data_IF_840809798090
#
_entry.id   IF_840809798090
#
_cell.length_a   1.000
_cell.length_b   1.000
_cell.length_c   1.000
_cell.angle_alpha   90.00
_cell.angle_beta   90.00
_cell.angle_gamma   90.00
#
_symmetry.space_group_name_H-M   'P 1'
#
loop_
_entity.id
_entity.type
_entity.pdbx_description
1 polymer ?
#
# COMPACT_ATOMS: atom_id res chain seq x y z
N UNK A 1 50.06 36.44 -2.44
CA UNK A 1 50.39 35.20 -2.67
C UNK A 1 49.24 34.23 -2.21
N UNK A 2 49.38 33.25 -2.71
CA UNK A 2 48.84 31.95 -2.34
C UNK A 2 47.28 32.19 -3.08
N UNK A 3 46.49 32.07 -4.24
CA UNK A 3 46.25 30.59 -4.26
C UNK A 3 44.90 30.12 -4.21
N UNK A 4 43.69 30.59 -5.24
CA UNK A 4 43.38 30.32 -6.16
C UNK A 4 43.05 28.00 -5.55
N UNK A 5 41.70 28.40 -5.31
CA UNK A 5 41.23 26.56 -5.24
C UNK A 5 39.90 26.59 -6.40
N UNK A 6 40.25 26.08 -7.76
CA UNK A 6 39.47 25.87 -8.24
C UNK A 6 38.06 24.79 -8.46
N UNK A 7 37.19 25.07 -9.17
CA UNK A 7 35.87 23.81 -9.38
C UNK A 7 36.40 22.26 -10.01
N UNK A 8 36.36 21.19 -9.07
CA UNK A 8 35.84 20.24 -10.27
C UNK A 8 35.25 19.07 -9.02
N UNK A 9 33.26 19.49 -9.30
CA UNK A 9 32.45 18.65 -8.56
C UNK A 9 32.46 17.54 -10.03
N UNK A 10 33.12 16.39 -10.19
CA UNK A 10 32.83 15.38 -11.53
C UNK A 10 32.05 14.12 -11.10
N UNK A 11 31.46 13.99 -11.90
CA UNK A 11 30.65 12.58 -12.42
C UNK A 11 30.83 11.69 -11.91
N UNK A 12 30.28 10.77 -10.52
CA UNK A 12 30.43 9.41 -9.93
C UNK A 12 29.64 8.56 -11.12
N UNK A 13 31.11 7.93 -12.11
CA UNK A 13 30.48 7.01 -12.34
C UNK A 13 30.83 5.46 -11.78
N UNK A 14 29.73 4.49 -12.00
CA UNK A 14 29.50 3.59 -11.24
C UNK A 14 31.30 2.94 -11.55
N UNK A 15 31.73 2.65 -10.70
CA UNK A 15 33.10 1.56 -11.18
C UNK A 15 32.97 0.04 -9.83
N UNK A 16 32.69 -0.66 -11.42
CA UNK A 16 32.57 -2.47 -11.21
C UNK A 16 33.82 -2.64 -10.64
N UNK A 17 33.61 -3.44 -9.36
CA UNK A 17 34.42 -4.28 -8.47
C UNK A 17 33.67 -5.34 -8.64
N UNK A 18 34.26 -6.41 -8.94
CA UNK A 18 34.08 -7.73 -9.36
C UNK A 18 33.62 -9.13 -7.98
N UNK A 19 32.28 -9.25 -8.13
CA UNK A 19 32.22 -10.34 -7.60
C UNK A 19 31.80 -11.38 -7.71
N UNK A 20 32.84 -12.77 -7.99
CA UNK A 20 32.69 -13.57 -8.54
C UNK A 20 31.91 -14.54 -7.22
N UNK A 21 30.88 -14.56 -6.97
CA UNK A 21 30.37 -15.55 -5.93
C UNK A 21 28.13 -15.48 -7.08
N UNK A 22 28.24 -15.93 -7.71
CA UNK A 22 26.88 -16.74 -8.21
C UNK A 22 26.55 -17.75 -7.86
N UNK A 23 26.12 -18.89 -7.18
CA UNK A 23 25.81 -20.24 -7.04
C UNK A 23 25.39 -20.35 -5.90
N UNK A 24 23.76 -19.71 -5.56
CA UNK A 24 23.07 -20.56 -4.91
C UNK A 24 21.83 -20.24 -5.54
N UNK A 25 21.44 -20.87 -6.43
CA UNK A 25 20.16 -20.91 -7.12
C UNK A 25 18.80 -21.54 -6.19
N UNK A 26 18.73 -19.84 -5.69
CA UNK A 26 17.23 -20.01 -5.15
C UNK A 26 16.11 -19.42 -6.58
N UNK A 27 15.11 -20.32 -6.24
CA UNK A 27 13.95 -19.81 -6.92
C UNK A 27 13.93 -18.61 -8.22
N UNK A 28 14.53 -18.60 -9.39
CA UNK A 28 14.45 -17.68 -10.12
C UNK A 28 12.57 -17.23 -10.10
N UNK A 29 12.53 -16.39 -10.06
CA UNK A 29 11.22 -15.65 -10.26
C UNK A 29 10.61 -16.45 -11.60
N UNK A 30 9.42 -17.36 -11.84
CA UNK A 30 9.26 -17.66 -13.50
C UNK A 30 8.75 -16.51 -14.17
N UNK A 31 10.01 -15.94 -15.66
CA UNK A 31 9.55 -15.01 -15.83
C UNK A 31 8.57 -16.23 -17.12
N UNK A 32 7.65 -15.49 -17.12
CA UNK A 32 6.03 -15.87 -18.04
C UNK A 32 6.98 -16.22 -19.80
N UNK A 33 7.04 -16.97 -20.24
CA UNK A 33 7.23 -17.59 -21.16
C UNK A 33 6.89 -17.07 -22.52
N UNK A 34 7.14 -15.70 -22.68
CA UNK A 34 7.40 -14.78 -23.67
C UNK A 34 9.05 -14.31 -23.66
N UNK A 35 9.66 -14.46 -24.50
CA UNK A 35 11.30 -13.67 -24.57
C UNK A 35 11.29 -12.23 -24.89
N UNK A 36 10.02 -11.87 -24.82
CA UNK A 36 9.36 -10.63 -25.32
C UNK A 36 10.06 -9.49 -24.19
N UNK A 37 11.16 -8.63 -24.51
CA UNK A 37 11.15 -7.67 -23.47
C UNK A 37 9.86 -6.96 -23.32
N UNK A 38 9.90 -6.57 -21.66
CA UNK A 38 9.04 -5.71 -20.68
C UNK A 38 9.46 -4.50 -20.72
N UNK A 39 8.95 -3.36 -21.29
CA UNK A 39 8.48 -1.95 -20.39
C UNK A 39 8.33 -2.12 -19.56
N UNK A 40 8.55 -1.38 -18.15
CA UNK A 40 8.34 -1.08 -16.63
C UNK A 40 8.04 0.38 -16.74
N UNK A 41 7.25 1.02 -16.37
CA UNK A 41 6.82 2.19 -16.06
C UNK A 41 6.43 2.55 -14.51
N UNK A 42 7.24 3.33 -13.86
CA UNK A 42 6.43 3.79 -12.85
C UNK A 42 6.57 5.38 -12.89
N UNK A 43 5.41 5.97 -12.08
CA UNK A 43 5.05 7.24 -12.24
C UNK A 43 4.40 7.51 -10.73
N UNK A 44 4.94 9.26 -10.32
CA UNK A 44 5.01 9.39 -8.95
C UNK A 44 4.61 10.72 -8.67
N UNK A 45 4.00 11.56 -8.35
CA UNK A 45 3.60 12.86 -8.51
C UNK A 45 2.56 13.60 -6.94
N UNK A 46 3.28 14.69 -6.67
CA UNK A 46 1.76 14.97 -5.67
C UNK A 46 0.81 15.95 -6.53
N UNK A 47 -0.61 15.71 -6.04
CA UNK A 47 -1.62 16.28 -6.59
C UNK A 47 -1.93 17.47 -5.88
N UNK A 48 -2.63 18.66 -6.68
CA UNK A 48 -4.06 19.72 -6.19
C UNK A 48 -4.86 18.98 -6.58
N UNK A 49 -5.86 18.97 -6.25
CA UNK A 49 -7.08 18.55 -6.55
C UNK A 49 -8.41 19.81 -6.35
N UNK A 50 -9.46 19.28 -7.18
CA UNK A 50 -11.12 20.33 -6.86
C UNK A 50 -11.97 18.55 -6.43
N UNK A 51 -12.36 18.63 -4.95
CA UNK A 51 -13.22 17.88 -4.94
C UNK A 51 -14.64 18.74 -5.15
N UNK A 52 -15.64 18.31 -5.94
CA UNK A 52 -16.77 19.11 -6.10
C UNK A 52 -18.41 18.37 -5.55
N UNK A 53 -18.10 18.77 -4.31
CA UNK A 53 -19.09 18.17 -3.54
C UNK A 53 -20.76 19.20 -3.49
N UNK A 54 -21.81 18.49 -3.13
CA UNK A 54 -22.57 19.76 -2.23
C UNK A 54 -22.69 21.32 -2.93
N UNK A 55 -22.39 21.46 -4.27
CA UNK A 55 -22.22 22.74 -4.52
C UNK A 55 -21.20 23.81 -3.92
N UNK A 56 -20.26 23.40 -3.22
CA UNK A 56 -19.22 23.87 -2.92
C UNK A 56 -17.79 23.19 -3.59
N UNK A 57 -16.71 23.90 -4.10
CA UNK A 57 -15.47 23.67 -4.54
C UNK A 57 -14.37 23.36 -3.27
N UNK A 58 -13.70 22.55 -3.04
CA UNK A 58 -12.90 22.05 -1.92
C UNK A 58 -11.23 21.55 -2.68
N UNK A 59 -10.46 22.64 -2.61
CA UNK A 59 -9.08 22.47 -2.88
C UNK A 59 -8.54 21.41 -1.59
N UNK A 60 -8.34 19.82 -2.78
CA UNK A 60 -7.17 19.05 -2.04
C UNK A 60 -5.70 18.94 -2.01
N UNK A 61 -4.68 18.45 -1.21
CA UNK A 61 -3.70 17.86 -2.00
C UNK A 61 -3.39 16.65 -1.78
N UNK A 62 -2.74 15.73 -2.85
CA UNK A 62 -2.79 14.10 -2.32
C UNK A 62 -1.58 14.13 -2.80
N UNK A 63 -1.41 12.39 -3.61
CA UNK A 63 -0.54 11.70 -4.14
C UNK A 63 -1.08 11.03 -4.94
N UNK A 64 -0.11 10.96 -6.31
CA UNK A 64 -0.53 9.73 -7.23
C UNK A 64 0.97 8.79 -7.48
N UNK A 65 0.81 7.57 -7.56
CA UNK A 65 1.71 6.70 -7.75
C UNK A 65 1.09 5.45 -8.97
N UNK A 66 1.67 5.59 -9.88
CA UNK A 66 1.80 3.96 -10.74
C UNK A 66 2.75 3.16 -11.59
N UNK A 67 2.33 1.91 -11.23
CA UNK A 67 3.12 1.23 -12.31
C UNK A 67 2.23 0.53 -13.69
N UNK A 68 2.84 0.89 -14.37
CA UNK A 68 2.22 0.50 -15.98
C UNK A 68 3.90 -0.60 -16.59
N UNK A 69 3.05 -1.39 -17.31
CA UNK A 69 3.58 -2.51 -18.09
C UNK A 69 3.22 -2.80 -19.49
N UNK A 70 4.33 -2.56 -20.28
CA UNK A 70 4.03 -3.17 -21.91
C UNK A 70 4.94 -4.61 -22.64
N UNK A 71 4.34 -4.58 -23.30
CA UNK A 71 5.55 -5.79 -24.27
C UNK A 71 5.88 -4.71 -25.12
N UNK A 72 6.59 -5.10 -26.22
CA UNK A 72 7.14 -4.10 -27.59
C UNK A 72 5.35 -4.55 -28.49
N UNK A 73 5.17 -5.75 -28.37
CA UNK A 73 3.64 -6.42 -29.28
C UNK A 73 2.45 -5.17 -28.83
N UNK A 74 2.29 -4.81 -27.40
CA UNK A 74 0.94 -4.37 -26.65
C UNK A 74 1.51 -3.05 -27.17
N UNK A 75 2.53 -2.41 -27.30
CA UNK A 75 2.84 -1.32 -27.56
C UNK A 75 2.60 -0.68 -28.87
N UNK A 76 2.41 -1.64 -29.83
CA UNK A 76 2.56 -1.57 -31.25
C UNK A 76 0.90 -1.42 -31.39
N UNK A 77 0.30 -2.46 -31.19
CA UNK A 77 -1.12 -2.27 -30.19
C UNK A 77 -1.81 -0.97 -29.66
N UNK A 78 -0.61 -0.01 -28.99
CA UNK A 78 -1.91 0.77 -27.84
C UNK A 78 -1.82 0.27 -27.17
N UNK A 79 -1.58 -0.61 -26.47
CA UNK A 79 -2.00 -1.46 -25.06
C UNK A 79 -0.71 -1.30 -24.52
N UNK A 80 -0.99 -0.98 -23.03
CA UNK A 80 -0.29 -0.27 -21.66
C UNK A 80 -1.25 -1.06 -20.76
N UNK A 81 -0.55 -1.95 -20.31
CA UNK A 81 -1.57 -2.49 -18.65
C UNK A 81 -1.18 -1.62 -17.64
N UNK A 82 -1.95 -1.65 -16.50
CA UNK A 82 -1.98 -0.96 -15.31
C UNK A 82 -1.74 -2.22 -14.05
N UNK A 83 -0.83 -2.27 -13.98
CA UNK A 83 -0.48 -2.98 -13.00
C UNK A 83 -0.77 -2.62 -11.24
N UNK A 84 -0.39 -0.94 -11.27
CA UNK A 84 -0.98 -0.40 -10.27
C UNK A 84 -1.40 1.07 -10.38
N UNK A 85 -2.38 1.54 -9.75
CA UNK A 85 -2.70 2.59 -9.79
C UNK A 85 -3.32 2.97 -8.07
N UNK A 86 -2.11 3.90 -7.86
CA UNK A 86 -2.58 4.31 -6.07
C UNK A 86 -3.00 5.94 -6.34
N UNK A 87 -4.30 6.53 -5.65
CA UNK A 87 -4.13 7.85 -5.31
C UNK A 87 -4.52 8.16 -4.22
N UNK A 88 -4.04 9.17 -2.83
CA UNK A 88 -4.37 9.47 -1.91
C UNK A 88 -4.69 11.15 -2.25
N UNK A 89 -5.93 11.64 -1.37
CA UNK A 89 -6.15 13.11 -1.10
C UNK A 89 -6.24 12.87 0.25
N UNK A 90 -5.65 14.39 0.82
CA UNK A 90 -5.33 14.63 1.67
C UNK A 90 -5.96 16.19 2.35
N UNK A 91 -6.91 15.91 3.85
CA UNK A 91 -7.19 16.81 4.37
C UNK A 91 -8.97 17.02 3.99
N UNK A 92 -9.49 16.04 3.26
CA UNK A 92 -10.69 15.93 3.00
C UNK A 92 -11.83 15.89 3.41
N UNK A 93 -12.36 17.38 3.65
CA UNK A 93 -13.57 17.31 4.54
C UNK A 93 -14.75 16.52 4.42
N UNK A 94 -14.82 15.25 5.53
CA UNK A 94 -15.74 14.26 5.69
C UNK A 94 -17.31 14.46 5.26
N UNK A 95 -16.96 15.84 6.44
CA UNK A 95 -19.02 16.28 6.08
C UNK A 95 -19.23 16.25 4.44
N UNK A 96 -18.48 17.20 3.62
CA UNK A 96 -18.77 17.31 2.73
C UNK A 96 -19.14 16.34 1.56
N UNK A 97 -18.70 14.80 1.47
CA UNK A 97 -18.82 13.67 0.79
C UNK A 97 -20.32 13.06 1.55
N UNK A 98 -20.19 13.10 3.06
CA UNK A 98 -20.92 12.16 3.63
C UNK A 98 -22.35 12.61 4.23
N UNK A 99 -22.38 14.34 3.86
CA UNK A 99 -23.30 14.91 4.80
C UNK A 99 -23.64 14.82 5.87
N UNK A 100 -22.65 13.78 6.61
CA UNK A 100 -22.91 14.08 8.37
C UNK A 100 -21.81 14.24 8.68
N UNK A 101 -21.80 15.05 10.17
CA UNK A 101 -20.42 15.31 10.78
C UNK A 101 -19.68 14.39 11.81
N UNK A 102 -18.68 14.01 11.25
CA UNK A 102 -17.71 13.05 11.58
C UNK A 102 -17.43 12.64 12.77
N UNK A 103 -17.00 11.83 13.93
CA UNK A 103 -17.04 11.68 14.92
C UNK A 103 -15.96 12.10 15.63
N UNK A 104 -14.37 12.31 15.10
CA UNK A 104 -13.16 12.17 15.62
C UNK A 104 -13.20 13.65 14.83
N UNK A 105 -12.57 13.76 13.72
CA UNK A 105 -11.83 14.80 12.69
C UNK A 105 -13.02 15.15 11.62
N UNK A 106 -12.60 16.75 11.65
CA UNK A 106 -13.45 17.12 10.44
C UNK A 106 -13.24 17.10 8.89
N UNK A 107 -12.08 16.76 8.93
CA UNK A 107 -11.02 16.49 7.19
C UNK A 107 -10.48 14.61 7.68
N UNK A 108 -10.25 13.90 6.73
CA UNK A 108 -9.72 12.68 6.59
C UNK A 108 -8.85 12.93 5.11
N UNK A 109 -8.37 11.06 5.12
CA UNK A 109 -8.09 10.98 3.94
C UNK A 109 -8.77 10.18 3.13
N UNK A 110 -8.40 10.37 1.93
CA UNK A 110 -9.80 9.49 0.49
C UNK A 110 -8.73 8.88 -0.29
N UNK A 111 -8.20 7.36 0.26
CA UNK A 111 -7.64 6.26 -0.72
C UNK A 111 -8.61 6.03 -2.36
N UNK A 112 -7.72 5.91 -3.37
CA UNK A 112 -8.45 5.22 -4.46
C UNK A 112 -7.58 3.67 -4.78
N UNK A 113 -8.04 2.54 -5.04
CA UNK A 113 -7.15 1.79 -4.98
C UNK A 113 -8.24 0.97 -6.78
N UNK A 114 -7.27 0.55 -7.04
CA UNK A 114 -7.48 -0.36 -8.15
C UNK A 114 -8.85 -1.51 -7.66
N UNK A 115 -9.80 -1.78 -8.88
CA UNK A 115 -10.60 -3.07 -8.55
C UNK A 115 -9.80 -4.46 -9.42
N UNK A 116 -9.38 -4.90 -8.58
CA UNK A 116 -8.47 -6.62 -9.06
C UNK A 116 -9.56 -7.35 -9.43
N UNK A 117 -10.33 -7.36 -8.91
CA UNK A 117 -11.84 -8.56 -9.46
C UNK A 117 -12.34 -8.52 -11.43
N UNK A 118 -11.89 -6.99 -11.78
CA UNK A 118 -12.62 -6.72 -13.13
C UNK A 118 -11.42 -7.21 -13.71
N UNK A 119 -10.26 -8.03 -13.57
CA UNK A 119 -9.18 -8.63 -14.53
C UNK A 119 -8.14 -7.05 -14.70
N UNK A 120 -6.96 -7.60 -15.66
CA UNK A 120 -6.23 -6.82 -16.14
C UNK A 120 -7.07 -5.09 -16.87
N UNK A 121 -6.62 -3.90 -16.32
CA UNK A 121 -7.19 -2.78 -16.67
C UNK A 121 -6.17 -2.66 -17.65
N UNK A 122 -6.22 -1.79 -18.72
CA UNK A 122 -5.42 -1.14 -19.71
C UNK A 122 -5.63 0.49 -20.06
N UNK A 123 -4.49 1.28 -20.11
CA UNK A 123 -4.32 2.72 -20.76
C UNK A 123 -4.65 2.23 -22.92
N UNK A 124 -5.28 2.95 -23.27
CA UNK A 124 -4.47 3.21 -24.75
C UNK A 124 -3.18 4.03 -25.02
N UNK A 125 -2.57 3.84 -25.53
CA UNK A 125 -1.22 4.43 -25.79
C UNK A 125 -1.45 5.10 -27.64
N UNK A 126 -0.92 6.40 -27.26
CA UNK A 126 -1.08 7.14 -28.90
C UNK A 126 0.21 6.96 -28.82
N UNK A 127 0.95 6.86 -30.03
CA UNK A 127 2.52 6.70 -30.22
C UNK A 127 2.93 7.94 -30.94
N UNK A 128 1.63 8.87 -31.37
CA UNK A 128 2.08 9.94 -32.59
C UNK A 128 2.10 11.24 -31.10
N UNK A 129 1.24 10.87 -30.57
CA UNK A 129 1.05 12.09 -29.14
C UNK A 129 1.84 11.84 -28.33
N UNK A 130 2.43 10.42 -27.84
CA UNK A 130 2.67 10.25 -26.83
C UNK A 130 1.84 10.33 -25.23
N UNK A 131 0.84 10.03 -25.96
CA UNK A 131 -0.50 9.95 -25.02
C UNK A 131 -0.94 8.78 -24.50
N UNK A 132 -0.74 8.48 -23.10
CA UNK A 132 -1.75 7.43 -22.32
C UNK A 132 -3.04 7.63 -22.06
N UNK A 133 -4.09 6.87 -22.10
CA UNK A 133 -5.40 7.65 -21.98
C UNK A 133 -6.79 6.46 -21.60
N UNK A 134 -7.36 6.59 -20.98
CA UNK A 134 -8.36 5.60 -20.23
C UNK A 134 -9.27 5.53 -19.50
N UNK A 135 -10.02 4.98 -18.89
CA UNK A 135 -10.93 4.66 -17.66
C UNK A 135 -10.40 3.55 -17.06
N UNK A 136 -10.57 3.75 -15.65
CA UNK A 136 -10.03 2.53 -14.94
C UNK A 136 -11.11 2.78 -13.31
N UNK A 137 -11.36 1.48 -13.61
CA UNK A 137 -12.36 1.16 -12.06
C UNK A 137 -12.00 0.89 -11.14
N UNK A 138 -12.61 1.29 -9.92
CA UNK A 138 -11.72 1.01 -9.00
C UNK A 138 -13.00 1.47 -7.49
N UNK A 139 -12.50 1.44 -6.33
CA UNK A 139 -12.84 1.54 -5.32
C UNK A 139 -12.24 3.14 -4.24
N UNK A 140 -13.11 3.60 -4.03
CA UNK A 140 -12.09 5.27 -2.43
C UNK A 140 -12.87 4.17 -1.28
N UNK A 141 -11.83 4.54 -0.39
CA UNK A 141 -12.12 4.37 1.07
C UNK A 141 -12.26 6.42 1.58
N UNK A 142 -12.67 6.10 2.74
CA UNK A 142 -13.18 7.47 3.52
C UNK A 142 -12.94 6.74 5.07
N UNK A 143 -11.94 7.49 6.28
CA UNK A 143 -12.72 7.26 7.44
C UNK A 143 -13.48 6.87 7.98
N UNK A 144 -14.59 8.10 7.78
CA UNK A 144 -15.51 8.23 8.26
C UNK A 144 -16.70 6.86 7.23
N UNK A 145 -16.74 6.39 6.52
CA UNK A 145 -17.41 5.39 5.84
C UNK A 145 -17.53 4.07 6.96
N UNK A 146 -15.98 3.78 8.25
CA UNK A 146 -16.70 2.84 9.44
C UNK A 146 -17.45 3.67 10.29
N UNK A 147 -17.21 4.51 10.82
CA UNK A 147 -18.50 5.57 11.69
C UNK A 147 -19.98 5.53 10.95
N UNK A 148 -20.15 5.27 9.50
CA UNK A 148 -21.58 5.18 8.48
C UNK A 148 -21.76 3.85 8.80
N UNK A 149 -20.97 2.87 8.91
CA UNK A 149 -20.82 1.21 9.10
C UNK A 149 -20.58 1.03 9.95
N UNK A 150 -21.29 0.48 11.32
CA UNK A 150 -20.77 -0.47 13.28
C UNK A 150 -21.08 -1.71 12.47
N UNK A 151 -21.46 -1.68 11.24
CA UNK A 151 -20.77 -3.43 11.10
C UNK A 151 -19.38 -4.16 11.30
N UNK A 152 -18.48 -2.83 11.24
CA UNK A 152 -16.88 -3.90 11.89
C UNK A 152 -17.23 -4.02 12.88
N UNK A 153 -18.08 -3.44 14.12
CA UNK A 153 -18.24 -3.91 15.69
C UNK A 153 -18.70 -5.44 15.86
N UNK A 154 -19.43 -5.57 15.03
CA UNK A 154 -19.47 -7.53 15.11
C UNK A 154 -18.97 -8.15 14.44
N UNK A 155 -17.76 -7.78 13.72
CA UNK A 155 -16.30 -8.94 12.97
C UNK A 155 -15.97 -9.39 14.13
N UNK A 156 -15.50 -10.51 14.24
CA UNK A 156 -14.86 -11.63 15.10
C UNK A 156 -13.37 -11.61 14.73
N UNK A 157 -12.62 -11.60 15.17
CA UNK A 157 -11.12 -11.79 15.13
C UNK A 157 -10.21 -10.68 15.19
N UNK A 158 -9.07 -10.36 14.52
CA UNK A 158 -8.01 -9.57 13.96
C UNK A 158 -8.00 -8.60 12.77
N UNK A 159 -9.26 -8.93 11.75
CA UNK A 159 -8.59 -8.34 10.55
C UNK A 159 -10.17 -7.79 10.44
N UNK A 160 -10.68 -6.25 10.57
CA UNK A 160 -11.20 -5.66 10.51
C UNK A 160 -11.32 -4.76 9.28
N UNK A 161 -12.48 -4.78 8.64
CA UNK A 161 -13.22 -3.95 7.16
C UNK A 161 -14.24 -2.95 7.51
N UNK A 162 -13.92 -2.24 6.45
CA UNK A 162 -14.56 -0.91 6.01
C UNK A 162 -15.29 -0.95 4.49
N UNK A 163 -16.08 -0.24 4.53
CA UNK A 163 -17.00 -0.75 3.08
C UNK A 163 -15.88 0.53 2.32
N UNK A 164 -16.17 0.28 1.16
CA UNK A 164 -15.77 1.22 0.20
C UNK A 164 -16.83 1.38 -0.99
N UNK A 165 -16.23 2.66 -1.84
CA UNK A 165 -17.60 3.38 -2.53
C UNK A 165 -17.03 3.30 -3.86
N UNK A 166 -17.85 2.23 -4.78
CA UNK A 166 -17.46 2.28 -6.30
C UNK A 166 -16.80 3.65 -7.03
N UNK A 167 -15.66 3.73 -7.97
CA UNK A 167 -15.19 4.86 -8.57
C UNK A 167 -14.86 4.70 -10.39
N UNK A 168 -15.00 5.39 -10.45
CA UNK A 168 -14.18 5.17 -12.40
C UNK A 168 -13.41 6.44 -12.16
N UNK A 169 -12.26 6.06 -12.62
CA UNK A 169 -10.76 7.01 -12.50
C UNK A 169 -10.68 7.15 -14.30
N UNK A 170 -11.04 8.68 -15.02
CA UNK A 170 -10.21 9.45 -16.15
C UNK A 170 -9.02 9.57 -16.04
N UNK A 171 -7.50 8.55 -16.74
CA UNK A 171 -6.31 8.61 -17.20
C UNK A 171 -6.41 9.78 -18.04
N UNK A 172 -5.61 10.78 -17.39
CA UNK A 172 -4.78 11.01 -19.44
C UNK A 172 -3.23 11.81 -18.96
N UNK A 173 -2.28 11.12 -19.83
CA UNK A 173 -1.26 10.70 -19.09
C UNK A 173 -0.34 11.41 -20.74
N UNK A 174 0.18 12.39 -20.65
CA UNK A 174 1.27 13.18 -22.09
C UNK A 174 2.41 12.78 -21.78
N UNK A 175 2.99 12.39 -22.17
CA UNK A 175 4.80 12.38 -22.04
C UNK A 175 5.74 13.94 -23.27
N UNK A 176 6.22 14.35 -22.40
CA UNK A 176 6.89 15.46 -22.94
C UNK A 176 8.06 14.99 -24.34
N UNK A 177 7.97 13.82 -24.22
CA UNK A 177 8.74 13.60 -25.72
C UNK A 177 8.12 12.26 -26.09
N UNK A 178 7.38 12.27 -27.29
CA UNK A 178 6.55 11.45 -27.98
C UNK A 178 7.16 10.37 -28.37
N UNK A 179 8.46 10.26 -28.54
CA UNK A 179 9.42 8.72 -29.04
C UNK A 179 9.79 7.52 -28.28
N UNK A 180 9.32 8.35 -26.88
CA UNK A 180 10.17 7.99 -25.65
C UNK A 180 10.14 6.33 -25.11
N UNK A 181 8.92 6.14 -25.10
CA UNK A 181 8.61 4.65 -24.30
C UNK A 181 9.15 3.46 -25.36
N UNK A 182 9.58 3.49 -26.97
CA UNK A 182 10.46 2.54 -27.23
C UNK A 182 11.83 2.65 -27.58
N UNK A 183 12.25 3.89 -26.56
CA UNK A 183 13.81 4.49 -26.72
C UNK A 183 14.17 3.72 -25.30
N UNK A 184 15.56 3.25 -25.32
CA UNK A 184 15.83 3.29 -23.90
C UNK A 184 16.15 1.82 -23.52
N UNK A 185 16.71 0.58 -24.35
CA UNK A 185 16.80 -0.80 -24.11
C UNK A 185 18.03 -0.70 -23.07
N UNK A 186 18.90 0.01 -22.72
CA UNK A 186 20.22 -0.06 -22.01
C UNK A 186 20.38 0.38 -20.80
N UNK A 187 19.58 1.03 -20.62
CA UNK A 187 19.01 1.94 -18.98
C UNK A 187 17.54 2.77 -18.16
N UNK A 188 18.00 2.71 -16.67
CA UNK A 188 16.57 3.50 -16.06
C UNK A 188 16.49 4.45 -16.74
N UNK A 189 15.67 5.27 -17.30
CA UNK A 189 15.86 6.57 -17.59
C UNK A 189 14.26 7.38 -17.51
N UNK A 190 14.42 8.57 -16.80
CA UNK A 190 13.46 9.85 -15.71
C UNK A 190 13.40 10.66 -17.10
N UNK A 191 11.65 10.88 -17.25
CA UNK A 191 11.30 11.59 -18.06
C UNK A 191 10.03 12.42 -17.03
N UNK A 192 9.62 13.47 -17.88
CA UNK A 192 8.49 14.36 -17.68
C UNK A 192 7.34 14.11 -18.26
N UNK A 193 6.04 14.14 -17.85
CA UNK A 193 4.80 14.02 -18.55
C UNK A 193 3.75 14.79 -17.74
N UNK A 194 2.97 15.10 -18.09
CA UNK A 194 1.53 16.39 -17.89
C UNK A 194 0.49 14.95 -17.74
N UNK A 195 0.01 14.81 -16.83
CA UNK A 195 -1.20 13.77 -16.02
C UNK A 195 -2.41 14.87 -15.40
N UNK A 196 -3.70 14.24 -15.92
CA UNK A 196 -4.40 15.20 -15.67
C UNK A 196 -5.61 13.88 -15.49
N UNK A 197 -6.57 14.19 -13.75
CA UNK A 197 -7.52 12.73 -13.49
C UNK A 197 -8.49 13.43 -13.02
N UNK A 198 -9.64 12.23 -12.93
CA UNK A 198 -10.98 12.58 -13.13
C UNK A 198 -11.69 11.67 -12.61
N UNK A 199 -11.91 11.73 -11.33
CA UNK A 199 -12.89 10.29 -10.17
C UNK A 199 -14.10 10.92 -10.26
N UNK A 200 -14.85 9.75 -10.64
CA UNK A 200 -16.33 9.77 -10.15
C UNK A 200 -16.60 8.74 -9.73
N UNK A 201 -17.20 8.88 -8.24
CA UNK A 201 -17.93 7.83 -7.72
C UNK A 201 -19.43 7.62 -8.05
N UNK A 202 -19.40 6.48 -7.36
CA UNK A 202 -20.68 5.91 -7.45
C UNK A 202 -21.67 5.89 -6.06
N UNK A 203 -23.12 6.17 -6.20
CA UNK A 203 -23.94 6.64 -4.74
C UNK A 203 -23.84 5.19 -4.37
N UNK A 204 -23.79 5.63 -2.60
CA UNK A 204 -23.96 4.32 -2.15
C UNK A 204 -25.50 4.07 -1.41
N UNK A 205 -26.24 3.72 -1.38
CA UNK A 205 -27.66 4.45 -1.58
C UNK A 205 -27.93 3.70 0.44
N UNK A 206 -27.19 2.62 0.79
CA UNK A 206 -27.08 1.68 2.09
C UNK A 206 -26.45 2.89 3.36
N UNK A 207 -25.78 3.82 2.69
CA UNK A 207 -24.87 4.74 3.69
C UNK A 207 -25.61 6.50 3.61
N UNK A 208 -26.37 6.33 2.68
CA UNK A 208 -26.99 7.80 1.80
C UNK A 208 -25.93 8.61 1.62
N UNK A 209 -24.94 7.89 0.74
CA UNK A 209 -23.40 8.74 0.54
C UNK A 209 -23.95 9.24 -1.36
N UNK A 210 -24.24 9.99 -1.48
CA UNK A 210 -24.04 10.56 -3.27
C UNK A 210 -22.88 10.41 -3.75
N UNK A 211 -22.88 10.61 -5.09
CA UNK A 211 -22.08 11.02 -5.70
C UNK A 211 -21.50 12.11 -5.87
N UNK A 212 -20.07 11.95 -6.17
CA UNK A 212 -18.95 13.47 -6.02
C UNK A 212 -18.47 13.14 -7.10
N UNK A 213 -17.45 13.64 -7.49
CA UNK A 213 -16.01 14.25 -8.23
C UNK A 213 -14.91 15.12 -7.94
N UNK A 214 -13.74 14.33 -8.35
CA UNK A 214 -12.55 14.71 -7.86
C UNK A 214 -11.73 15.23 -8.98
N UNK A 215 -11.12 16.08 -9.29
CA UNK A 215 -10.48 16.59 -10.57
C UNK A 215 -9.29 17.25 -10.19
N UNK A 216 -8.28 16.50 -11.37
CA UNK A 216 -6.69 17.06 -10.76
C UNK A 216 -6.71 17.48 -12.57
N UNK A 217 -5.93 19.69 -12.72
CA UNK A 217 -5.77 19.70 -12.80
C UNK A 217 -4.53 19.66 -13.87
N UNK A 218 -3.79 19.64 -15.13
CA UNK A 218 -2.62 18.82 -15.49
C UNK A 218 -1.34 19.32 -14.55
N UNK A 219 -0.77 18.29 -13.87
CA UNK A 219 0.29 18.23 -13.08
C UNK A 219 1.84 17.58 -13.68
N UNK A 220 2.90 18.68 -13.69
CA UNK A 220 4.23 17.63 -13.69
C UNK A 220 4.21 16.51 -12.97
N UNK A 221 4.82 15.16 -13.55
CA UNK A 221 5.21 14.21 -13.23
C UNK A 221 6.48 13.56 -13.67
N UNK A 222 7.38 12.99 -12.33
CA UNK A 222 8.32 11.89 -13.10
C UNK A 222 8.04 11.15 -13.44
N UNK A 223 8.85 10.42 -14.41
CA UNK A 223 8.47 9.31 -15.05
C UNK A 223 9.67 8.71 -14.84
N UNK A 224 9.38 7.12 -14.47
CA UNK A 224 10.93 6.25 -14.85
C UNK A 224 10.34 5.04 -15.60
N UNK A 225 11.52 4.97 -17.23
CA UNK A 225 11.32 3.70 -17.81
C UNK A 225 12.27 2.35 -18.39
N UNK A 226 11.71 1.52 -17.73
CA UNK A 226 13.40 0.60 -18.01
C UNK A 226 12.30 -0.81 -19.03
N UNK A 227 13.62 -0.92 -19.80
CA UNK A 227 13.20 -2.61 -20.60
C UNK A 227 14.51 -3.64 -20.40
N UNK A 228 15.29 -3.33 -18.92
CA UNK A 228 16.01 -4.32 -18.58
C UNK A 228 15.33 -5.28 -17.88
N UNK A 229 15.39 -6.66 -18.24
CA UNK A 229 14.54 -7.79 -17.73
C UNK A 229 15.46 -7.90 -16.12
N UNK A 230 16.37 -7.35 -15.76
CA UNK A 230 16.15 -7.20 -14.05
C UNK A 230 16.32 -5.92 -13.23
N UNK A 231 15.75 -5.35 -14.18
CA UNK A 231 14.80 -4.23 -12.91
C UNK A 231 13.70 -4.38 -13.20
N UNK A 232 12.98 -4.08 -11.52
CA UNK A 232 11.47 -4.84 -11.56
C UNK A 232 10.59 -3.24 -10.95
N UNK A 233 9.61 -3.09 -10.95
CA UNK A 233 8.78 -1.99 -9.80
C UNK A 233 8.71 -2.66 -8.18
N UNK A 234 9.35 -2.15 -7.70
CA UNK A 234 8.84 -2.37 -5.96
C UNK A 234 7.76 -1.63 -5.64
N UNK A 235 6.98 -1.85 -4.28
CA UNK A 235 6.12 -1.24 -3.79
C UNK A 235 6.27 -0.43 -2.65
N UNK A 236 6.46 0.64 -2.16
CA UNK A 236 7.06 1.17 -0.44
C UNK A 236 6.08 1.79 -0.07
N UNK A 237 5.66 1.26 1.21
CA UNK A 237 4.78 1.57 1.84
C UNK A 237 5.33 2.39 2.98
N UNK A 238 4.65 3.56 3.94
CA UNK A 238 5.38 4.41 4.56
C UNK A 238 4.63 3.57 5.88
N UNK A 239 5.43 3.12 7.01
CA UNK A 239 4.90 3.04 8.69
C UNK A 239 4.98 3.85 8.92
N UNK A 240 4.10 4.84 10.23
CA UNK A 240 4.44 5.21 11.33
C UNK A 240 4.02 4.64 12.63
N UNK A 241 5.37 4.20 13.39
CA UNK A 241 4.87 3.43 14.74
C UNK A 241 4.77 4.40 15.54
N UNK A 242 3.97 4.13 16.60
CA UNK A 242 3.25 5.02 17.82
C UNK A 242 3.21 4.02 18.92
N UNK A 243 3.59 4.64 19.87
CA UNK A 243 4.20 4.07 21.52
C UNK A 243 2.99 4.75 22.52
N UNK A 244 2.76 4.07 23.25
CA UNK A 244 2.32 4.17 24.88
C UNK A 244 3.26 4.72 25.67
N UNK A 245 3.73 6.16 25.94
CA UNK A 245 4.70 6.18 27.17
C UNK A 245 3.75 6.03 28.97
N UNK A 246 4.14 5.74 29.69
CA UNK A 246 3.84 5.87 31.11
C UNK A 246 4.38 6.11 31.73
N UNK A 247 3.70 6.65 33.05
CA UNK A 247 4.78 7.38 34.19
C UNK A 247 4.57 7.03 35.75
N UNK A 248 5.62 5.98 36.18
CA UNK A 248 5.76 5.66 37.52
C UNK A 248 6.96 6.00 38.21
N UNK A 249 7.05 6.83 37.90
CA UNK A 249 8.78 7.72 38.52
C UNK A 249 9.69 7.63 37.53
N UNK A 250 9.64 6.75 36.39
CA UNK A 250 10.35 6.70 35.12
C UNK A 250 9.28 6.33 34.08
N UNK A 251 9.51 7.10 33.00
CA UNK A 251 9.02 6.83 31.94
C UNK A 251 9.14 5.62 31.33
N UNK A 252 8.12 4.72 30.90
CA UNK A 252 8.35 3.77 30.48
C UNK A 252 7.82 3.92 28.98
N UNK A 253 8.25 3.31 27.87
CA UNK A 253 7.35 3.41 26.32
C UNK A 253 7.69 1.52 26.31
N UNK A 254 6.31 1.65 25.52
CA UNK A 254 5.82 0.27 24.24
C UNK A 254 6.83 0.86 22.84
N UNK A 255 6.87 -0.66 22.04
CA UNK A 255 7.42 -0.26 21.03
C UNK A 255 8.52 -1.23 20.95
N UNK A 256 8.74 -2.47 21.85
CA UNK A 256 9.66 -3.65 21.59
C UNK A 256 9.12 -4.54 20.54
N UNK A 257 8.13 -4.51 20.21
CA UNK A 257 7.61 -5.52 19.21
C UNK A 257 7.45 -4.72 17.85
N UNK A 258 8.18 -3.52 17.42
CA UNK A 258 8.43 -3.52 16.29
C UNK A 258 9.82 -3.42 15.54
N UNK A 259 10.85 -3.64 16.63
CA UNK A 259 11.92 -4.08 16.28
C UNK A 259 12.65 -5.77 16.12
N UNK A 260 11.48 -6.36 17.31
CA UNK A 260 11.37 -7.84 17.14
C UNK A 260 11.01 -8.27 15.87
N UNK A 261 9.60 -7.73 15.35
CA UNK A 261 8.84 -8.04 14.20
C UNK A 261 9.24 -7.85 12.67
N UNK A 262 9.77 -6.37 13.01
CA UNK A 262 10.46 -5.93 11.25
C UNK A 262 10.79 -6.51 10.40
N UNK A 263 12.42 -7.05 11.20
CA UNK A 263 13.01 -8.48 10.23
C UNK A 263 12.36 -9.08 9.92
N UNK A 264 11.32 -9.65 10.12
CA UNK A 264 10.35 -10.72 9.60
C UNK A 264 9.42 -10.20 8.44
N UNK A 265 8.84 -8.90 8.92
CA UNK A 265 7.95 -8.05 8.03
C UNK A 265 8.77 -7.75 6.33
N UNK A 266 9.83 -7.50 7.09
CA UNK A 266 10.98 -7.19 5.76
C UNK A 266 11.58 -8.36 4.81
N UNK A 267 11.84 -9.21 5.73
CA UNK A 267 12.32 -10.98 5.09
C UNK A 267 11.08 -11.13 4.15
N UNK A 268 9.76 -11.44 4.35
CA UNK A 268 8.63 -11.78 3.79
C UNK A 268 7.96 -10.91 2.92
N UNK A 269 8.13 -9.89 2.99
CA UNK A 269 7.51 -8.57 1.75
C UNK A 269 8.09 -8.57 0.89
N UNK A 270 9.19 -8.68 1.21
CA UNK A 270 10.35 -7.71 0.32
C UNK A 270 10.32 -9.29 -0.78
N UNK A 271 10.05 -10.39 -0.33
CA UNK A 271 10.00 -11.41 -1.75
C UNK A 271 8.72 -10.94 -2.33
N UNK A 272 7.35 -10.47 -2.32
CA UNK A 272 6.62 -10.03 -3.21
C UNK A 272 6.93 -8.40 -3.24
N UNK A 273 8.22 -8.06 -3.07
CA UNK A 273 8.77 -6.41 -3.90
C UNK A 273 7.98 -5.47 -3.35
N UNK A 274 7.71 -5.59 -1.99
CA UNK A 274 7.26 -4.44 -0.64
C UNK A 274 8.15 -3.91 -0.08
N UNK A 275 8.95 -3.10 0.17
CA UNK A 275 9.97 -2.36 0.95
C UNK A 275 9.02 -1.19 2.17
N UNK A 276 9.29 -1.45 2.94
CA UNK A 276 9.05 -1.07 4.37
C UNK A 276 9.81 0.72 4.43
N UNK A 277 9.09 1.65 4.79
CA UNK A 277 9.86 3.11 5.53
C UNK A 277 9.04 2.91 6.53
N UNK A 278 10.19 3.47 7.90
CA UNK A 278 10.19 3.36 9.03
C UNK A 278 10.23 4.97 9.27
N UNK A 279 9.12 5.61 9.91
CA UNK A 279 9.20 6.95 10.26
C UNK A 279 9.62 6.79 11.85
N UNK A 280 9.72 7.93 12.44
CA UNK A 280 10.36 8.24 14.19
C UNK A 280 8.88 8.01 14.28
N UNK A 281 8.90 7.74 15.92
CA UNK A 281 7.85 7.11 16.97
C UNK A 281 6.77 8.59 17.11
N UNK A 282 5.66 8.46 17.03
CA UNK A 282 4.80 9.30 17.39
C UNK A 282 4.33 8.65 19.10
N UNK A 283 3.88 9.37 19.52
CA UNK A 283 3.85 8.89 21.37
C UNK A 283 2.53 9.46 21.66
N UNK A 284 1.71 8.52 22.31
CA UNK A 284 0.28 8.63 23.22
C UNK A 284 0.99 8.61 24.55
N UNK A 285 0.32 9.24 25.45
CA UNK A 285 0.68 9.68 26.78
C UNK A 285 -0.34 9.41 27.70
N UNK A 286 -0.86 8.27 27.24
CA UNK A 286 -1.96 7.60 28.22
C UNK A 286 -1.21 6.49 28.49
N UNK A 287 -1.35 5.82 29.60
CA UNK A 287 -1.47 4.84 30.65
C UNK A 287 -1.99 3.62 30.19
N UNK A 288 -3.23 4.13 30.09
CA UNK A 288 -4.91 3.46 30.50
C UNK A 288 -4.46 2.48 29.04
N UNK A 289 -3.59 3.03 28.02
CA UNK A 289 -3.34 2.07 26.81
C UNK A 289 -1.87 0.68 27.83
N UNK A 290 -1.73 0.77 28.40
CA UNK A 290 -0.70 0.03 28.27
C UNK A 290 -1.05 -1.24 28.17
N UNK A 291 -2.26 -1.50 29.59
CA UNK A 291 -2.53 -2.88 29.37
C UNK A 291 -4.33 -3.23 28.02
N UNK A 292 -4.14 -3.29 26.82
CA UNK A 292 -4.87 -3.03 26.78
C UNK A 292 -6.29 -3.96 26.09
N UNK A 293 -7.72 -3.34 25.82
CA UNK A 293 -8.29 -4.16 25.68
C UNK A 293 -9.31 -3.78 24.55
N UNK A 294 -9.68 -4.75 24.06
CA UNK A 294 -10.48 -4.72 22.86
C UNK A 294 -11.60 -3.15 22.48
N UNK A 295 -12.07 -2.93 23.86
CA UNK A 295 -13.29 -1.85 23.97
C UNK A 295 -12.83 -0.49 23.65
N UNK A 296 -11.27 -0.68 23.79
CA UNK A 296 -10.32 0.80 23.36
C UNK A 296 -9.85 1.16 22.09
N UNK A 297 -9.93 -0.25 21.55
CA UNK A 297 -9.19 0.29 20.23
C UNK A 297 -10.01 1.77 19.54
N UNK A 298 -11.50 1.73 19.31
CA UNK A 298 -11.76 3.23 18.46
C UNK A 298 -11.12 4.29 19.22
N UNK A 299 -11.18 4.36 20.75
CA UNK A 299 -10.19 6.10 21.17
C UNK A 299 -8.79 5.78 20.66
N UNK A 300 -8.43 4.78 21.35
CA UNK A 300 -6.51 4.84 20.72
C UNK A 300 -6.28 4.74 19.23
N UNK A 301 -6.85 4.37 18.82
CA UNK A 301 -6.49 4.62 16.99
C UNK A 301 -7.50 5.89 16.29
N UNK A 302 -8.12 6.59 17.51
CA UNK A 302 -8.17 8.30 17.04
C UNK A 302 -7.14 9.26 17.53
N UNK A 303 -6.11 8.52 18.69
CA UNK A 303 -5.19 9.46 18.89
C UNK A 303 -3.95 9.94 18.53
N UNK A 304 -3.72 9.26 17.25
CA UNK A 304 -2.79 9.52 16.06
C UNK A 304 -3.20 9.10 14.90
N UNK A 305 -3.70 10.14 14.06
CA UNK A 305 -3.80 10.12 12.26
C UNK A 305 -3.35 11.16 11.68
N UNK A 306 -2.19 10.00 10.88
CA UNK A 306 -1.16 10.53 9.88
C UNK A 306 -1.79 10.09 8.43
N UNK A 307 -2.07 11.16 7.56
CA UNK A 307 -2.36 10.83 6.52
C UNK A 307 -1.48 10.00 5.11
N UNK A 308 -0.57 9.70 5.74
CA UNK A 308 0.06 9.48 4.33
C UNK A 308 1.01 8.08 4.86
N UNK A 309 0.68 7.30 6.05
CA UNK A 309 1.85 6.68 6.45
C UNK A 309 0.52 5.49 7.04
N UNK A 310 1.15 4.51 7.60
CA UNK A 310 -0.09 2.94 8.00
C UNK A 310 0.62 3.27 9.51
N UNK A 311 -0.74 3.74 10.28
CA UNK A 311 -0.13 3.73 11.74
C UNK A 311 -0.03 1.94 12.26
N UNK A 312 0.70 2.41 13.22
CA UNK A 312 1.43 0.73 13.98
C UNK A 312 1.28 0.96 15.56
N UNK A 313 0.15 0.80 16.11
CA UNK A 313 -0.11 1.33 17.80
C UNK A 313 0.98 0.38 18.09
N UNK A 314 1.86 0.37 19.03
CA UNK A 314 2.53 -0.93 20.24
C UNK A 314 1.73 -0.48 21.47
N UNK A 315 1.27 -1.69 21.88
CA UNK A 315 0.86 -1.47 23.25
C UNK A 315 1.74 -2.57 24.22
N UNK A 316 1.37 -2.48 25.30
CA UNK A 316 2.73 -3.01 26.17
C UNK A 316 2.05 -4.47 26.50
N UNK A 317 1.00 -4.56 27.03
CA UNK A 317 -0.03 -5.75 27.36
C UNK A 317 -1.13 -6.19 26.41
N UNK A 318 -1.78 -6.65 26.46
CA UNK A 318 -3.50 -7.16 25.62
C UNK A 318 -3.69 -7.83 26.55
N UNK A 319 -5.54 -7.30 27.04
CA UNK A 319 -5.81 -8.42 28.21
C UNK A 319 -6.16 -9.78 27.39
N UNK A 320 -6.77 -10.83 28.17
CA UNK A 320 -6.26 -12.36 27.98
C UNK A 320 -7.42 -12.46 27.05
N UNK A 321 -8.75 -11.63 27.04
CA UNK A 321 -9.40 -11.95 25.92
C UNK A 321 -9.09 -11.52 24.93
N UNK A 322 -8.70 -10.08 24.71
CA UNK A 322 -7.66 -9.56 23.47
C UNK A 322 -7.26 -10.17 22.61
N UNK A 323 -5.76 -10.55 24.04
CA UNK A 323 -4.99 -11.68 23.10
C UNK A 323 -5.32 -13.17 22.40
N UNK A 324 -6.44 -13.72 22.95
CA UNK A 324 -7.03 -14.33 22.58
C UNK A 324 -7.74 -14.80 21.30
N UNK A 325 -8.38 -13.38 20.76
CA UNK A 325 -9.26 -13.03 19.96
C UNK A 325 -8.47 -12.64 18.76
N UNK A 326 -6.99 -11.78 19.01
CA UNK A 326 -6.11 -11.37 17.91
C UNK A 326 -5.25 -11.87 17.68
N UNK A 327 -4.57 -12.88 18.62
CA UNK A 327 -3.24 -12.94 18.47
C UNK A 327 -2.26 -12.98 18.54
N UNK A 328 -1.95 -11.64 19.10
CA UNK A 328 -1.15 -10.45 19.09
C UNK A 328 -1.18 -9.15 18.90
N UNK A 329 -2.49 -8.83 17.76
CA UNK A 329 -2.88 -7.72 16.78
C UNK A 329 -3.92 -8.09 16.06
N UNK A 330 -4.21 -6.33 15.70
CA UNK A 330 -5.37 -6.04 14.70
C UNK A 330 -4.97 -5.51 13.59
N UNK A 331 -5.47 -5.73 12.13
CA UNK A 331 -5.46 -4.50 11.44
C UNK A 331 -6.91 -3.79 11.48
N UNK A 332 -6.90 -2.79 11.32
CA UNK A 332 -8.46 -1.74 11.34
C UNK A 332 -8.42 -0.90 9.68
N UNK A 333 -9.86 -1.69 9.47
CA UNK A 333 -9.62 -1.25 8.22
C UNK A 333 -8.74 -0.82 6.79
N UNK A 334 -8.31 -2.86 6.69
CA UNK A 334 -7.21 -3.23 6.07
C UNK A 334 -7.36 -3.48 4.53
N UNK A 335 -6.47 -2.97 3.67
CA UNK A 335 -6.58 -2.50 2.39
C UNK A 335 -6.85 -0.86 2.09
N UNK A 336 -7.44 -0.07 3.08
CA UNK A 336 -7.45 1.11 2.83
C UNK A 336 -6.28 2.34 2.88
N UNK A 337 -6.46 3.92 2.37
CA UNK A 337 -5.71 4.33 3.43
C UNK A 337 -5.41 5.03 4.68
N UNK A 338 -7.11 4.27 5.07
CA UNK A 338 -7.30 4.77 6.33
C UNK A 338 -6.42 3.72 7.30
N UNK A 339 -6.14 2.67 6.85
CA UNK A 339 -5.72 1.45 7.51
C UNK A 339 -4.53 2.40 8.80
N UNK A 340 -5.21 1.26 9.83
CA UNK A 340 -3.99 1.02 11.33
C UNK A 340 -3.79 -0.47 11.46
N UNK A 341 -3.23 -0.26 12.71
CA UNK A 341 -2.81 -1.96 13.13
C UNK A 341 -2.43 -1.56 14.65
N UNK A 342 -2.97 -2.10 15.52
CA UNK A 342 -2.75 -2.67 16.83
C UNK A 342 -1.77 -3.68 17.17
N UNK A 343 -0.78 -3.95 18.01
CA UNK A 343 0.17 -4.97 17.84
C UNK A 343 0.56 -4.73 18.98
N UNK A 344 0.56 -5.74 20.00
CA UNK A 344 1.58 -6.03 21.23
C UNK A 344 3.00 -6.44 21.39
N UNK A 345 3.60 -5.19 22.35
CA UNK A 345 4.78 -5.92 22.74
C UNK A 345 4.89 -7.24 23.37
N UNK A 346 4.22 -7.76 23.52
CA UNK A 346 3.95 -9.55 24.31
C UNK A 346 4.79 -9.63 23.39
N UNK A 347 4.63 -10.05 21.87
CA UNK A 347 5.14 -10.50 21.17
C UNK A 347 6.42 -11.18 20.98
N UNK A 348 7.32 -9.57 21.40
CA UNK A 348 8.75 -9.65 21.60
C UNK A 348 9.21 -10.11 23.08
N UNK A 349 8.45 -10.24 24.11
CA UNK A 349 8.61 -10.63 25.63
C UNK A 349 8.53 -11.86 25.75
N UNK A 350 7.58 -12.41 25.22
CA UNK A 350 7.45 -13.98 24.81
C UNK A 350 8.04 -14.89 23.95
N UNK A 351 9.09 -13.81 22.86
CA UNK A 351 9.51 -14.09 21.62
C UNK A 351 8.81 -14.94 20.54
N UNK A 352 7.42 -15.22 20.94
CA UNK A 352 6.43 -15.95 19.71
C UNK A 352 6.40 -14.72 18.46
N UNK A 353 5.96 -15.45 17.70
CA UNK A 353 5.20 -14.68 16.48
C UNK A 353 6.34 -13.37 16.09
N UNK A 354 7.63 -13.94 15.23
CA UNK A 354 8.25 -13.27 14.92
C UNK A 354 7.70 -12.99 12.94
N UNK A 355 6.71 -13.17 12.82
CA UNK A 355 6.37 -13.12 11.51
C UNK A 355 4.59 -12.36 11.30
N UNK A 356 4.11 -11.97 12.82
CA UNK A 356 3.12 -11.15 13.47
C UNK A 356 3.25 -10.20 12.51
N UNK A 357 3.92 -9.32 12.91
CA UNK A 357 4.07 -8.09 12.14
C UNK A 357 3.77 -7.86 10.46
N UNK A 358 4.31 -9.05 9.82
CA UNK A 358 4.20 -9.33 8.71
C UNK A 358 2.73 -9.81 8.04
N UNK A 359 1.88 -10.55 8.72
CA UNK A 359 0.71 -10.97 8.95
C UNK A 359 -0.15 -9.80 8.94
N UNK A 360 -0.19 -8.95 9.83
CA UNK A 360 -0.84 -7.77 9.89
C UNK A 360 -0.50 -6.70 8.73
N UNK A 361 0.55 -6.58 8.45
CA UNK A 361 1.04 -5.71 7.06
C UNK A 361 0.41 -6.36 5.93
N UNK A 362 -0.25 -7.68 5.76
CA UNK A 362 -0.65 -8.54 5.14
C UNK A 362 -2.37 -8.35 5.05
N UNK A 363 -2.78 -7.69 5.83
CA UNK A 363 -3.83 -7.22 5.98
C UNK A 363 -4.19 -5.68 5.48
N UNK A 364 -2.97 -4.89 5.67
CA UNK A 364 -2.80 -3.41 5.27
C UNK A 364 -2.49 -3.73 3.73
N UNK A 365 -2.40 -4.80 3.26
CA UNK A 365 -2.05 -4.91 1.77
C UNK A 365 -3.12 -5.70 1.18
N UNK A 366 -4.51 -5.51 1.98
CA UNK A 366 -5.86 -5.80 1.49
C UNK A 366 -6.31 -7.34 1.58
N UNK A 367 -5.10 -8.60 1.67
CA UNK A 367 -5.12 -9.30 2.14
C UNK A 367 -5.83 -9.94 3.19
N UNK A 368 -6.53 -11.02 3.10
CA UNK A 368 -7.89 -11.73 3.98
C UNK A 368 -7.14 -13.08 4.40
N UNK A 369 -7.18 -13.50 5.75
CA UNK A 369 -6.81 -15.16 5.88
C UNK A 369 -7.66 -15.82 4.92
N UNK A 370 -6.94 -17.30 4.21
CA UNK A 370 -7.52 -17.79 3.41
C UNK A 370 -8.87 -18.30 3.87
N UNK A 371 -9.52 -18.60 2.70
CA UNK A 371 -11.34 -19.15 2.70
C UNK A 371 -11.85 -18.02 3.56
N UNK A 372 -11.95 -16.96 3.83
CA UNK A 372 -12.40 -16.23 4.75
C UNK A 372 -13.78 -15.62 3.78
N UNK A 373 -13.37 -16.07 2.20
CA UNK A 373 -14.71 -15.30 1.50
C UNK A 373 -14.64 -14.23 0.59
N UNK A 374 -13.53 -13.79 -0.05
CA UNK A 374 -13.39 -12.72 -0.54
C UNK A 374 -12.55 -12.30 -1.52
N UNK A 375 -12.70 -12.14 -2.64
CA UNK A 375 -13.25 -10.42 -2.43
C UNK A 375 -15.44 -10.94 -2.50
N UNK A 376 -15.26 -9.83 -2.18
CA UNK A 376 -17.21 -10.00 -2.25
C UNK A 376 -17.72 -8.00 -2.33
N UNK A 377 -19.43 -8.26 -2.89
CA UNK A 377 -19.98 -7.28 -3.25
C UNK A 377 -20.25 -5.34 -2.31
N UNK A 378 -19.55 -6.14 -1.26
CA UNK A 378 -19.30 -4.95 0.11
C UNK A 378 -17.96 -4.31 0.13
N UNK A 379 -17.22 -5.87 0.13
CA UNK A 379 -15.55 -5.33 -0.30
C UNK A 379 -15.18 -6.07 -1.27
N UNK A 380 -14.73 -5.37 -2.08
CA UNK A 380 -14.31 -6.11 -3.72
C UNK A 380 -12.87 -5.55 -3.65
N UNK A 381 -12.66 -5.21 -2.95
CA UNK A 381 -10.97 -4.53 -2.87
C UNK A 381 -10.24 -5.49 -1.55
N UNK A 382 -10.37 -6.33 -0.87
CA UNK A 382 -10.37 -7.52 0.22
C UNK A 382 -10.29 -8.46 -0.90
N UNK A 383 -8.73 -9.58 -0.39
CA UNK A 383 -8.77 -10.40 -1.38
C UNK A 383 -8.40 -11.83 -0.26
N UNK A 384 -8.29 -13.15 -0.63
CA UNK A 384 -8.31 -14.30 0.36
C UNK A 384 -6.60 -14.70 0.13
N UNK A 385 -5.93 -14.28 1.19
CA UNK A 385 -4.61 -14.90 1.09
C UNK A 385 -4.29 -16.10 0.52
N UNK A 386 -2.92 -16.68 0.17
CA UNK A 386 -3.22 -17.85 0.05
C UNK A 386 -3.25 -18.88 1.29
N UNK A 387 -3.27 -20.24 0.86
CA UNK A 387 -2.89 -21.33 2.28
C UNK A 387 -2.04 -21.30 2.27
N UNK A 388 -1.12 -22.37 3.28
CA UNK A 388 0.71 -22.70 3.56
C UNK A 388 0.99 -20.86 3.54
N UNK A 389 0.75 -19.79 3.62
CA UNK A 389 1.49 -18.40 3.71
C UNK A 389 1.65 -17.94 5.01
N UNK A 390 1.89 -16.38 4.99
CA UNK A 390 1.93 -16.21 6.05
C UNK A 390 0.62 -15.65 6.80
N UNK A 391 -0.26 -15.80 5.22
CA UNK A 391 -1.86 -15.23 5.71
C UNK A 391 -2.41 -16.13 6.26
N UNK A 392 -1.93 -17.24 7.01
CA UNK A 392 -2.69 -18.14 7.31
C UNK A 392 -2.77 -17.64 9.10
N UNK A 393 -3.76 -17.69 9.60
CA UNK A 393 -3.73 -17.64 11.31
C UNK A 393 -3.30 -18.67 12.02
N UNK A 394 -2.68 -18.43 12.62
CA UNK A 394 -1.69 -19.47 14.05
C UNK A 394 -2.24 -18.50 15.59
N UNK A 395 -2.24 -17.16 15.78
CA UNK A 395 -3.22 -16.84 16.99
C UNK A 395 -1.58 -17.08 18.13
N UNK A 396 -1.76 -16.28 18.88
CA UNK A 396 -0.90 -15.61 19.56
C UNK A 396 0.62 -16.53 20.71
N UNK A 397 0.76 -17.98 20.48
CA UNK A 397 1.66 -18.55 21.05
C UNK A 397 2.21 -19.66 19.13
N UNK A 398 1.82 -19.11 18.26
CA UNK A 398 2.82 -19.70 17.10
C UNK A 398 2.99 -18.58 15.94
N UNK A 399 3.94 -18.91 15.73
CA UNK A 399 4.32 -18.18 14.32
C UNK A 399 3.83 -18.21 13.04
N UNK A 400 3.00 -17.30 12.28
CA UNK A 400 2.85 -17.50 11.01
C UNK A 400 3.52 -18.02 9.83
N UNK A 401 2.99 -18.76 8.98
CA UNK A 401 4.72 -19.28 7.82
C UNK A 401 4.87 -18.09 7.09
N UNK A 402 6.56 -18.73 7.67
CA UNK A 402 7.65 -17.61 7.14
C UNK A 402 7.58 -17.83 5.27
N UNK A 403 6.42 -18.16 4.87
CA UNK A 403 6.29 -18.49 3.34
C UNK A 403 5.30 -17.36 2.64
N UNK A 404 5.53 -16.85 1.69
CA UNK A 404 5.16 -16.04 0.32
C UNK A 404 4.76 -16.64 -0.69
N UNK A 405 3.51 -15.87 -1.46
CA UNK A 405 3.17 -16.51 -2.53
C UNK A 405 3.07 -15.81 -3.79
N UNK A 406 3.77 -16.24 -5.08
CA UNK A 406 2.97 -15.06 -6.14
C UNK A 406 1.94 -14.77 -6.16
N UNK A 407 0.72 -15.60 -5.67
CA UNK A 407 -0.68 -15.03 -5.55
C UNK A 407 -0.90 -14.18 -4.85
N UNK A 408 -0.09 -14.14 -3.70
CA UNK A 408 -0.07 -12.91 -2.69
C UNK A 408 0.78 -11.68 -3.45
N UNK A 409 1.83 -11.80 -3.66
CA UNK A 409 2.35 -10.63 -4.71
C UNK A 409 1.56 -10.03 -5.49
N UNK A 410 0.43 -10.96 -6.19
CA UNK A 410 -0.18 -10.27 -7.12
C UNK A 410 -1.33 -9.22 -7.23
N UNK A 411 -1.94 -9.78 -6.12
CA UNK A 411 -3.26 -9.43 -5.43
C UNK A 411 -2.59 -8.11 -4.13
N UNK A 412 -1.71 -7.81 -3.72
CA UNK A 412 -1.22 -6.66 -2.92
C UNK A 412 -1.73 -5.57 -3.59
N UNK A 413 -2.57 -4.60 -2.78
CA UNK A 413 -2.91 -3.18 -3.07
C UNK A 413 -3.13 -2.18 -1.85
N UNK A 414 -2.95 -1.19 -1.57
CA UNK A 414 -2.97 -0.11 -0.68
C UNK A 414 -2.52 1.26 -1.42
N UNK A 415 -3.59 2.23 -1.28
CA UNK A 415 -3.86 3.82 -1.99
C UNK A 415 -2.29 4.43 -1.34
N UNK A 416 -2.02 3.98 -0.71
CA UNK A 416 -0.59 4.79 0.09
C UNK A 416 0.77 4.29 -0.44
N UNK A 417 0.64 2.87 -1.16
CA UNK A 417 1.67 1.95 -2.11
C UNK A 417 1.90 3.46 -3.42
N UNK A 418 3.61 3.53 -2.96
CA UNK A 418 4.29 4.08 -3.94
C UNK A 418 5.19 3.46 -4.88
N UNK A 419 5.44 3.58 -6.23
CA UNK A 419 6.41 2.59 -6.86
C UNK A 419 7.75 3.09 -6.96
N UNK A 420 8.35 2.16 -7.43
CA UNK A 420 9.39 2.70 -7.67
C UNK A 420 10.43 1.46 -8.34
N UNK A 421 11.70 1.80 -9.19
CA UNK A 421 12.16 0.81 -10.02
C UNK A 421 13.52 0.05 -9.14
N UNK A 422 13.62 -1.15 -8.87
CA UNK A 422 14.51 -1.94 -8.41
C UNK A 422 15.39 -3.01 -8.77
N UNK A 423 16.48 -3.61 -8.51
CA UNK A 423 17.31 -4.53 -9.43
C UNK A 423 16.34 -5.86 -8.70
N UNK A 424 16.03 -7.05 -9.35
CA UNK A 424 15.30 -7.95 -9.18
C UNK A 424 16.03 -8.51 -7.83
N UNK A 425 15.10 -9.05 -6.86
CA UNK A 425 15.77 -9.63 -5.76
C UNK A 425 14.80 -11.26 -5.85
N UNK A 426 14.95 -12.11 -4.85
CA UNK A 426 14.50 -13.19 -4.18
C UNK A 426 12.86 -13.06 -4.50
N UNK A 427 12.07 -13.60 -5.24
CA UNK A 427 11.05 -13.98 -5.41
C UNK A 427 10.20 -14.75 -4.24
N UNK A 428 9.19 -14.78 -4.42
CA UNK A 428 7.74 -15.45 -3.81
C UNK A 428 8.11 -17.03 -3.21
N UNK A 429 8.22 -17.84 -2.04
CA UNK A 429 8.81 -19.01 -2.17
C UNK A 429 7.34 -20.51 -2.49
N UNK A 430 6.32 -19.95 -3.32
CA UNK A 430 5.56 -20.82 -3.67
C UNK A 430 4.35 -20.16 -5.05
N UNK A 431 4.03 -20.65 -5.58
CA UNK A 431 3.65 -20.09 -7.01
C UNK A 431 1.87 -19.69 -5.98
N UNK A 432 0.91 -20.94 -5.36
CA UNK A 432 -0.22 -20.48 -4.72
C UNK A 432 -0.43 -21.17 -4.06
N UNK A 433 -2.29 -21.88 -3.63
CA UNK A 433 -2.49 -22.19 -2.59
C UNK A 433 -2.09 -23.85 -2.72
N UNK A 434 -1.89 -24.40 -4.27
CA UNK A 434 -1.25 -25.64 -4.46
C UNK A 434 -0.38 -26.30 -3.92
N UNK A 435 0.48 -24.88 -4.36
CA UNK A 435 2.34 -25.00 -3.80
C UNK A 435 2.78 -24.90 -2.55
N UNK A 436 2.17 -23.25 -1.97
CA UNK A 436 2.41 -23.57 -0.78
C UNK A 436 1.90 -24.20 0.56
N UNK A 437 0.68 -25.09 0.42
CA UNK A 437 0.49 -26.44 0.88
C UNK A 437 -1.06 -25.86 2.18
N UNK A 438 -1.34 -26.47 3.38
CA UNK A 438 -2.28 -26.01 3.76
C UNK A 438 -1.78 -25.06 5.09
N UNK A 439 -2.89 -24.14 5.42
CA UNK A 439 -2.53 -23.66 7.32
C UNK A 439 -2.23 -24.68 8.43
N UNK A 440 -1.69 -24.69 8.88
CA UNK A 440 -1.50 -25.22 10.07
C UNK A 440 -2.26 -24.81 11.23
#
# INVERSE_FOLDING_TARGET
MHSSYSKKIAALVIAMTGFSLFTQLGHTKETSKTDEPVLNITLNGELKATLVAEKQDHTLRGRVSAHLRATESELKQGIVSVQGMNIVYYGVPQAAITGKKPRHKETGVLGYMLDRDLGEQVLKYDPKSGRLEGELSGQVDLPQFSELDSSWRKQRGHDFTTLTQAAALGVNLKLNDSAALFAGQKNVETREGELSLQLETLPVPELQIGQYGIYVEFISVQIEVTWLHFIEAAQRLCLQPVRIATQDGTIHYSGDGLAFGMPGADAEWNKADVVFTVRDWETVWDADYSTFGESEAEDLLAEVDVDDCVEIFFVDDMTAATRANWGGGATFWGGSASTKIISSDENADFGNDLTHLAHELGHVLTLKHPGSGFPNATQPHRIDGNTGTLMCPSGFNNDNPAINSQGNAENINNPLLTFALKVVSAGPDCADDGDCGACP
#
